data_IF_186498019843
#
_entry.id   IF_186498019843
#
_cell.length_a   1.000
_cell.length_b   1.000
_cell.length_c   1.000
_cell.angle_alpha   90.00
_cell.angle_beta   90.00
_cell.angle_gamma   90.00
#
_symmetry.space_group_name_H-M   'P 1'
#
loop_
_entity.id
_entity.type
_entity.pdbx_description
1 polymer ?
#
# COMPACT_ATOMS: atom_id res chain seq x y z
N UNK A 1 26.71 -78.32 11.34
CA UNK A 1 27.85 -78.40 11.88
C UNK A 1 28.41 -77.64 11.49
N UNK A 2 29.49 -76.18 11.18
CA UNK A 2 29.56 -75.58 12.66
C UNK A 2 29.83 -74.08 12.73
N UNK A 3 29.73 -73.78 13.75
CA UNK A 3 29.88 -72.25 14.17
C UNK A 3 31.72 -71.98 13.65
N UNK A 4 32.15 -70.40 13.90
CA UNK A 4 31.63 -69.28 14.54
C UNK A 4 32.61 -68.09 13.71
N UNK A 5 32.72 -67.18 14.23
CA UNK A 5 32.43 -65.59 13.71
C UNK A 5 33.38 -64.42 13.47
N UNK A 6 33.01 -64.07 12.98
CA UNK A 6 33.61 -62.30 12.82
C UNK A 6 33.33 -61.63 13.40
N UNK A 7 32.93 -61.04 14.65
CA UNK A 7 32.79 -59.92 15.44
C UNK A 7 33.74 -59.21 15.91
N UNK A 8 33.36 -57.67 15.92
CA UNK A 8 34.12 -56.63 16.10
C UNK A 8 34.34 -55.59 14.37
N UNK A 9 33.74 -54.52 14.26
CA UNK A 9 33.65 -53.55 15.41
C UNK A 9 33.07 -52.30 14.17
N UNK A 10 31.97 -51.31 14.65
CA UNK A 10 31.92 -50.35 14.96
C UNK A 10 32.82 -49.47 13.95
N UNK A 11 32.10 -48.93 12.88
CA UNK A 11 31.78 -47.04 13.01
C UNK A 11 30.62 -46.94 11.94
N UNK A 12 30.04 -46.21 12.74
CA UNK A 12 28.48 -45.43 12.18
C UNK A 12 29.11 -44.77 12.16
N UNK A 13 30.18 -44.00 10.41
CA UNK A 13 29.98 -42.57 10.41
C UNK A 13 28.51 -42.41 10.58
N UNK A 14 27.92 -41.55 10.50
CA UNK A 14 26.96 -40.52 10.79
C UNK A 14 27.28 -39.17 10.11
N UNK A 15 27.73 -39.28 9.13
CA UNK A 15 28.71 -37.67 8.70
C UNK A 15 27.04 -36.98 8.56
N UNK A 16 26.80 -36.92 9.56
CA UNK A 16 25.70 -35.02 9.89
C UNK A 16 26.34 -33.90 9.20
N UNK A 17 26.33 -34.36 7.91
CA UNK A 17 26.62 -33.05 7.02
C UNK A 17 25.78 -31.34 7.49
N UNK A 18 25.80 -31.10 8.50
CA UNK A 18 25.49 -29.70 9.16
C UNK A 18 25.72 -28.86 7.33
N UNK A 19 24.49 -29.00 6.49
CA UNK A 19 24.42 -28.08 5.64
C UNK A 19 23.97 -26.69 6.24
N UNK A 20 25.08 -26.06 6.83
CA UNK A 20 24.70 -24.60 6.60
C UNK A 20 24.42 -23.98 5.61
N UNK A 21 23.15 -23.76 4.92
CA UNK A 21 22.23 -23.25 4.23
C UNK A 21 23.11 -21.80 4.48
N UNK A 22 24.22 -21.47 3.35
CA UNK A 22 24.05 -19.91 2.90
C UNK A 22 22.65 -19.20 3.29
N UNK A 23 22.86 -18.53 4.54
CA UNK A 23 21.16 -17.80 4.40
C UNK A 23 21.51 -17.50 3.11
N UNK A 24 20.43 -17.16 2.47
CA UNK A 24 19.99 -16.43 1.42
C UNK A 24 20.26 -14.75 2.07
N UNK A 25 21.22 -14.59 1.68
CA UNK A 25 21.29 -13.06 1.59
C UNK A 25 20.17 -12.17 0.55
N UNK A 26 19.08 -11.99 1.14
CA UNK A 26 18.57 -11.53 0.51
C UNK A 26 18.98 -10.32 -0.39
N UNK A 27 19.55 -10.24 -1.67
CA UNK A 27 19.62 -8.54 -2.42
C UNK A 27 18.87 -7.83 -1.54
N UNK A 28 19.30 -7.36 -0.62
CA UNK A 28 18.61 -5.87 -0.50
C UNK A 28 18.23 -5.30 -1.57
N UNK A 29 16.81 -5.35 -1.83
CA UNK A 29 16.15 -4.85 -2.65
C UNK A 29 16.58 -3.01 -2.88
N UNK A 30 16.67 -3.04 -3.89
CA UNK A 30 17.36 -1.28 -4.15
C UNK A 30 16.64 -0.68 -3.65
N UNK A 31 16.59 0.58 -2.93
CA UNK A 31 16.07 1.51 -2.37
C UNK A 31 15.11 2.22 -3.49
N UNK A 32 13.51 1.59 -3.09
CA UNK A 32 12.74 2.18 -4.21
C UNK A 32 12.54 3.52 -4.53
N UNK A 33 12.93 4.62 -3.72
CA UNK A 33 13.17 6.29 -3.77
C UNK A 33 14.68 6.21 -4.42
N UNK A 34 15.37 4.90 -4.98
CA UNK A 34 16.65 5.57 -5.61
C UNK A 34 16.06 6.41 -6.92
N UNK A 35 17.04 7.41 -7.21
CA UNK A 35 16.65 8.59 -8.24
C UNK A 35 15.47 9.35 -7.97
N UNK A 36 14.79 9.14 -7.48
CA UNK A 36 13.60 10.15 -6.75
C UNK A 36 14.33 11.69 -5.83
N UNK A 37 13.74 12.71 -6.28
CA UNK A 37 14.05 13.82 -5.20
C UNK A 37 12.57 13.68 -3.91
N UNK A 38 13.14 13.81 -2.73
CA UNK A 38 11.55 13.90 -1.64
C UNK A 38 11.18 15.07 -2.15
N UNK A 39 10.06 14.91 -1.65
CA UNK A 39 8.94 16.66 -2.29
C UNK A 39 8.33 16.41 -0.67
N UNK A 40 8.45 17.82 -0.29
CA UNK A 40 7.65 18.01 1.19
C UNK A 40 6.45 18.09 0.90
N UNK A 41 5.41 18.02 1.71
CA UNK A 41 3.89 17.89 1.90
C UNK A 41 3.36 18.69 3.63
N UNK A 42 2.68 19.11 3.41
CA UNK A 42 1.83 19.92 4.61
C UNK A 42 0.46 20.02 4.29
N UNK A 43 -0.37 20.22 5.62
CA UNK A 43 -1.64 20.40 5.96
C UNK A 43 -2.28 21.01 4.48
N UNK A 44 -1.54 21.88 4.33
CA UNK A 44 -1.95 23.06 2.99
C UNK A 44 -2.12 22.80 1.81
N UNK A 45 -1.00 20.98 1.43
CA UNK A 45 -1.44 20.40 0.28
C UNK A 45 -2.70 19.53 0.16
N UNK A 46 -3.43 19.47 1.24
CA UNK A 46 -4.59 18.43 1.60
C UNK A 46 -5.54 18.99 1.35
N UNK A 47 -6.19 19.03 0.49
CA UNK A 47 -8.02 19.43 -0.03
C UNK A 47 -8.55 18.44 0.39
N UNK A 48 -9.65 18.45 1.44
CA UNK A 48 -10.57 17.40 1.62
C UNK A 48 -12.01 17.71 0.44
N UNK A 49 -11.96 16.56 -0.20
CA UNK A 49 -13.39 16.41 -0.77
C UNK A 49 -14.09 15.25 0.13
N UNK A 50 -15.49 16.14 0.17
CA UNK A 50 -16.42 15.35 0.65
C UNK A 50 -17.85 15.31 -0.13
N UNK A 51 -19.08 14.67 0.59
CA UNK A 51 -20.27 15.12 0.24
C UNK A 51 -20.35 16.80 0.35
N UNK A 52 -21.27 17.69 -0.77
CA UNK A 52 -21.69 18.69 -0.81
C UNK A 52 -22.55 19.17 0.66
N UNK A 53 -23.26 18.46 0.70
CA UNK A 53 -24.00 18.36 2.12
C UNK A 53 -23.74 18.27 3.02
N UNK A 54 -22.85 17.82 3.36
CA UNK A 54 -22.63 17.27 5.44
C UNK A 54 -21.15 18.46 5.27
N UNK A 55 -21.14 18.32 6.73
CA UNK A 55 -19.99 18.89 7.66
C UNK A 55 -18.43 17.88 7.33
N UNK A 56 -17.57 18.47 7.50
CA UNK A 56 -16.17 17.61 7.10
C UNK A 56 -16.33 16.69 8.47
N UNK A 57 -16.62 16.72 9.86
CA UNK A 57 -16.51 16.22 10.84
C UNK A 57 -17.63 14.41 10.48
N UNK A 58 -18.47 14.26 9.16
CA UNK A 58 -19.35 13.76 9.31
C UNK A 58 -18.71 12.61 8.58
N UNK A 59 -17.74 12.58 7.72
CA UNK A 59 -17.41 11.26 6.93
C UNK A 59 -15.73 11.72 6.99
N UNK A 60 -15.22 12.38 7.67
CA UNK A 60 -13.33 12.63 7.72
C UNK A 60 -13.13 12.86 9.51
N UNK A 61 -11.80 12.25 9.39
CA UNK A 61 -11.50 12.93 10.95
C UNK A 61 -9.92 12.52 10.88
N UNK A 62 -9.02 13.41 11.36
CA UNK A 62 -7.77 13.25 11.78
C UNK A 62 -7.18 13.52 13.09
N UNK A 63 -6.95 12.61 13.21
CA UNK A 63 -6.23 12.60 14.75
C UNK A 63 -4.82 11.89 14.27
N UNK A 64 -3.45 11.90 15.69
CA UNK A 64 -2.39 11.22 15.77
C UNK A 64 -1.61 10.76 14.50
N UNK A 65 -1.53 11.30 13.25
CA UNK A 65 -1.58 11.42 11.95
C UNK A 65 -2.14 10.29 10.80
N UNK A 66 -3.31 10.15 11.56
CA UNK A 66 -4.10 9.28 11.16
C UNK A 66 -5.30 9.87 10.27
N UNK A 67 -5.49 9.91 8.89
CA UNK A 67 -7.05 10.38 7.96
C UNK A 67 -7.83 8.92 8.44
N UNK A 68 -8.75 8.67 9.21
CA UNK A 68 -9.80 8.11 8.48
C UNK A 68 -11.24 9.21 7.80
N UNK A 69 -11.28 8.19 6.36
CA UNK A 69 -12.35 8.53 5.92
C UNK A 69 -13.11 7.61 5.64
N UNK A 70 -14.38 8.20 5.69
CA UNK A 70 -15.38 6.71 5.13
C UNK A 70 -16.61 7.21 4.07
N UNK A 71 -17.26 6.51 3.25
CA UNK A 71 -17.62 7.33 2.01
C UNK A 71 -19.21 5.73 2.45
N UNK A 72 -20.35 6.36 2.16
CA UNK A 72 -21.47 5.93 2.29
C UNK A 72 -22.30 5.73 0.87
N UNK A 73 -22.88 4.70 0.25
CA UNK A 73 -23.40 4.35 -1.06
C UNK A 73 -24.93 5.80 -1.14
N UNK A 74 -25.25 6.15 0.03
CA UNK A 74 -25.96 6.94 0.39
C UNK A 74 -26.00 8.35 0.26
N UNK A 75 -24.56 8.58 0.17
CA UNK A 75 -23.72 9.85 0.48
C UNK A 75 -24.04 10.51 -1.06
N UNK A 76 -23.84 12.45 -0.92
CA UNK A 76 -24.46 13.43 -2.60
C UNK A 76 -22.73 12.81 -2.41
N UNK A 77 -22.83 13.45 -3.96
CA UNK A 77 -21.61 13.79 -4.77
C UNK A 77 -20.48 14.60 -4.18
N UNK A 78 -19.29 14.63 -4.61
CA UNK A 78 -18.53 15.80 -4.14
C UNK A 78 -19.58 17.36 -4.09
N UNK A 79 -19.86 17.66 -5.22
CA UNK A 79 -20.78 18.71 -5.49
C UNK A 79 -21.65 18.47 -6.47
N UNK A 80 -22.79 19.66 -6.03
CA UNK A 80 -24.80 19.75 -6.13
C UNK A 80 -24.23 19.27 -7.78
N UNK A 81 -23.48 19.93 -8.91
CA UNK A 81 -24.01 19.48 -10.58
C UNK A 81 -22.82 18.46 -9.95
N UNK A 82 -22.34 17.42 -9.94
CA UNK A 82 -21.73 16.27 -10.22
C UNK A 82 -23.05 15.28 -10.16
N UNK A 83 -22.22 14.38 -11.55
CA UNK A 83 -23.57 12.87 -11.39
C UNK A 83 -22.51 11.69 -11.44
N UNK A 84 -21.27 12.16 -10.73
CA UNK A 84 -20.13 10.83 -10.12
C UNK A 84 -20.95 10.54 -8.93
N UNK A 85 -20.40 9.26 -8.55
CA UNK A 85 -20.68 8.72 -7.00
C UNK A 85 -20.00 9.31 -6.14
N UNK A 86 -19.84 9.01 -5.00
CA UNK A 86 -20.02 9.88 -3.94
C UNK A 86 -18.49 9.74 -3.30
N UNK A 87 -18.07 10.24 -2.77
CA UNK A 87 -16.63 10.55 -2.03
C UNK A 87 -16.01 11.54 -1.11
N UNK A 88 -15.32 10.86 -0.18
CA UNK A 88 -14.56 10.99 0.84
C UNK A 88 -13.22 11.36 0.56
N UNK A 89 -12.19 12.06 0.24
CA UNK A 89 -10.89 12.02 -0.57
C UNK A 89 -10.38 13.12 -0.20
N UNK A 90 -8.67 13.03 -0.17
CA UNK A 90 -7.65 13.57 0.12
C UNK A 90 -7.14 14.19 -1.25
N UNK A 91 -7.91 15.32 -1.78
CA UNK A 91 -6.94 15.87 -2.97
C UNK A 91 -5.70 16.77 -3.33
N UNK A 92 -4.75 16.14 -3.05
CA UNK A 92 -3.26 17.14 -3.22
C UNK A 92 -3.13 17.95 -4.03
N UNK A 93 -2.52 19.26 -3.61
CA UNK A 93 -2.49 20.44 -4.49
C UNK A 93 -0.81 20.88 -4.35
N UNK A 94 -0.53 21.58 -5.18
CA UNK A 94 0.70 22.05 -5.55
C UNK A 94 1.86 21.41 -6.26
N UNK A 95 1.39 20.21 -6.35
CA UNK A 95 2.12 19.31 -6.96
C UNK A 95 1.38 18.15 -8.21
N UNK A 96 0.11 19.31 -9.18
CA UNK A 96 -0.53 18.93 -10.04
C UNK A 96 0.19 18.00 -11.21
N UNK A 97 0.27 16.57 -11.06
CA UNK A 97 0.83 16.10 -12.70
C UNK A 97 0.66 16.24 -13.64
N UNK A 98 1.82 16.92 -14.07
CA UNK A 98 1.90 17.54 -15.40
C UNK A 98 2.74 16.92 -16.57
N UNK A 99 4.00 16.27 -15.89
CA UNK A 99 4.97 15.64 -16.95
C UNK A 99 5.97 14.50 -15.53
N UNK A 100 7.07 13.82 -16.61
CA UNK A 100 7.85 13.02 -15.71
C UNK A 100 7.71 11.74 -14.67
N UNK A 101 7.84 11.35 -14.11
CA UNK A 101 7.80 9.86 -13.35
C UNK A 101 7.87 9.44 -11.52
N UNK A 102 6.63 10.10 -11.39
CA UNK A 102 6.35 10.15 -10.03
C UNK A 102 6.21 8.79 -9.51
N UNK A 103 6.80 8.96 -7.93
CA UNK A 103 6.34 7.99 -7.18
C UNK A 103 5.47 8.39 -5.75
N UNK A 104 4.32 7.76 -5.42
CA UNK A 104 3.69 7.82 -3.86
C UNK A 104 3.84 6.43 -3.06
N UNK A 105 3.93 6.90 -1.64
CA UNK A 105 3.98 5.87 -1.21
C UNK A 105 2.90 6.23 -0.28
N UNK A 106 2.44 5.24 0.52
CA UNK A 106 1.62 5.11 1.87
C UNK A 106 0.92 3.55 2.56
N UNK A 107 0.67 4.38 3.43
CA UNK A 107 0.03 3.23 4.36
C UNK A 107 -1.84 3.48 4.46
N UNK A 108 -2.42 2.27 3.98
CA UNK A 108 -3.85 2.22 4.11
C UNK A 108 -4.16 1.16 4.66
N UNK A 109 -5.59 1.01 5.24
CA UNK A 109 -6.42 0.34 5.45
C UNK A 109 -7.53 0.60 5.34
N UNK A 110 -8.23 -0.90 4.37
CA UNK A 110 -9.33 -0.53 4.15
C UNK A 110 -10.40 -1.76 4.62
N UNK A 111 -11.54 -1.45 5.92
CA UNK A 111 -12.03 -2.42 7.02
C UNK A 111 -12.72 -3.56 5.88
N UNK A 112 -12.45 -4.97 6.57
CA UNK A 112 -13.37 -6.34 5.85
C UNK A 112 -14.91 -5.79 5.41
N UNK A 113 -15.60 -6.22 4.66
CA UNK A 113 -16.65 -6.21 4.15
C UNK A 113 -17.16 -4.52 3.57
N UNK A 114 -15.75 -3.94 3.01
CA UNK A 114 -16.00 -2.31 2.07
C UNK A 114 -15.56 -3.19 0.52
N UNK A 115 -16.85 -2.83 -0.08
CA UNK A 115 -16.67 -3.30 -1.70
C UNK A 115 -17.32 -1.92 -2.28
N UNK A 116 -16.07 -1.57 -4.04
CA UNK A 116 -15.72 -0.76 -4.43
C UNK A 116 -15.40 0.35 -4.51
N UNK A 117 -13.87 0.06 -3.44
CA UNK A 117 -13.29 1.30 -2.89
C UNK A 117 -12.19 1.10 -3.89
N UNK A 118 -12.26 2.83 -3.88
CA UNK A 118 -10.72 3.06 -4.62
C UNK A 118 -9.87 4.34 -3.95
N UNK A 119 -8.68 3.42 -3.67
CA UNK A 119 -7.54 4.06 -2.26
C UNK A 119 -7.38 5.14 -3.32
N UNK A 120 -6.63 5.10 -4.50
CA UNK A 120 -5.46 6.11 -5.19
C UNK A 120 -6.37 6.04 -6.23
N UNK A 121 -5.97 7.07 -6.81
CA UNK A 121 -6.28 7.87 -8.40
C UNK A 121 -5.42 8.55 -8.74
N UNK A 122 -4.94 8.42 -9.49
CA UNK A 122 -4.14 9.52 -10.38
C UNK A 122 -4.69 10.66 -11.95
N UNK A 123 -5.27 11.24 -11.64
CA UNK A 123 -5.86 12.44 -12.84
C UNK A 123 -4.96 13.38 -13.42
N UNK A 124 -4.89 13.33 -14.67
CA UNK A 124 -4.04 14.63 -15.55
C UNK A 124 -3.70 13.78 -16.74
N UNK A 125 -3.54 12.37 -17.18
CA UNK A 125 -3.25 12.16 -18.53
C UNK A 125 -3.85 12.45 -19.48
N UNK A 126 -3.31 12.82 -20.35
CA UNK A 126 -4.05 12.84 -21.57
C UNK A 126 -4.57 11.98 -22.45
N UNK A 127 -4.16 10.81 -22.23
CA UNK A 127 -4.46 9.54 -23.12
C UNK A 127 -5.52 8.34 -22.63
N UNK A 128 -5.29 8.28 -20.79
CA UNK A 128 -6.21 7.61 -20.50
C UNK A 128 -6.66 7.90 -19.09
N UNK A 129 -7.74 8.78 -18.97
CA UNK A 129 -8.01 9.26 -17.79
C UNK A 129 -8.96 7.95 -17.08
N UNK A 130 -8.98 7.37 -16.00
CA UNK A 130 -10.32 7.10 -15.12
C UNK A 130 -11.61 7.94 -15.40
N UNK A 131 -12.69 8.00 -16.14
CA UNK A 131 -13.41 8.27 -16.07
C UNK A 131 -14.45 8.36 -14.93
N UNK A 132 -14.64 9.58 -14.18
CA UNK A 132 -15.38 9.52 -12.78
C UNK A 132 -17.13 9.09 -12.86
#
# INVERSE_FOLDING_TARGET
>A
MGASPSWLACLCVVAVVLLVSPSSRGLAGADPTNGFTAVSLSESNFVLQKPYDLPSNARYSFAGGVRQLWVLSSDKPHTSQSNTKPRTEIRMTGYDYSSGVWQFEGYGYVPSSTTGVSIMQVFGGSVSATTR
#
